data_IF_769279663563
#
_entry.id   IF_769279663563
#
_cell.length_a   1.000
_cell.length_b   1.000
_cell.length_c   1.000
_cell.angle_alpha   90.00
_cell.angle_beta   90.00
_cell.angle_gamma   90.00
#
_symmetry.space_group_name_H-M   'P 1'
#
loop_
_entity.id
_entity.type
_entity.pdbx_description
1 polymer ?
#
# COMPACT_ATOMS: atom_id res chain seq x y z
N UNK A 1 -9.81 -22.35 -3.55
CA UNK A 1 -9.07 -20.88 -2.90
C UNK A 1 -8.00 -20.59 -3.84
N UNK A 2 -8.29 -19.24 -4.21
CA UNK A 2 -7.26 -18.07 -4.84
C UNK A 2 -7.15 -17.23 -3.97
N UNK A 3 -5.90 -17.89 -3.13
CA UNK A 3 -5.08 -17.06 -2.49
C UNK A 3 -4.06 -15.97 -3.35
N UNK A 4 -3.09 -15.66 -3.22
CA UNK A 4 -1.58 -14.98 -4.07
C UNK A 4 -1.09 -16.18 -3.74
N UNK A 5 0.03 -16.51 -4.53
CA UNK A 5 0.87 -17.03 -4.68
C UNK A 5 1.79 -17.01 -3.61
N UNK A 6 1.96 -15.56 -3.41
CA UNK A 6 3.04 -14.92 -2.31
C UNK A 6 2.46 -15.15 -0.84
N UNK A 7 1.35 -15.23 -0.85
CA UNK A 7 0.71 -15.77 0.40
C UNK A 7 0.65 -17.36 0.73
N UNK A 8 1.43 -18.13 0.09
CA UNK A 8 1.81 -19.83 0.19
C UNK A 8 2.69 -19.78 1.74
N UNK A 9 2.78 -20.49 2.64
CA UNK A 9 3.84 -20.62 3.60
C UNK A 9 4.73 -20.92 3.06
N UNK A 10 4.92 -22.03 1.92
CA UNK A 10 5.80 -22.13 1.52
C UNK A 10 6.67 -21.07 0.40
N UNK A 11 6.58 -20.26 -0.41
CA UNK A 11 6.80 -19.57 -0.59
C UNK A 11 7.06 -18.59 0.73
N UNK A 12 6.04 -18.09 1.65
CA UNK A 12 6.82 -17.50 2.82
C UNK A 12 8.43 -17.79 3.50
N UNK A 13 8.55 -18.96 3.31
CA UNK A 13 9.60 -19.54 3.74
C UNK A 13 10.50 -19.41 2.86
N UNK A 14 10.24 -19.89 1.22
CA UNK A 14 11.53 -19.60 0.78
C UNK A 14 11.92 -17.80 0.47
N UNK A 15 11.00 -17.39 0.71
CA UNK A 15 11.15 -15.95 0.59
C UNK A 15 12.04 -14.85 1.98
N UNK A 16 11.94 -16.04 3.15
CA UNK A 16 12.55 -15.37 4.64
C UNK A 16 14.23 -14.66 4.14
N UNK A 17 14.90 -15.31 3.45
CA UNK A 17 16.68 -15.20 3.05
C UNK A 17 16.63 -13.68 2.27
N UNK A 18 15.48 -13.31 1.74
CA UNK A 18 15.80 -12.60 0.51
C UNK A 18 14.90 -11.34 0.25
N UNK A 19 15.15 -10.16 -0.55
CA UNK A 19 14.17 -9.00 -0.10
C UNK A 19 13.92 -9.61 -1.65
N UNK A 20 11.99 -10.00 -2.05
CA UNK A 20 11.53 -9.98 -3.61
C UNK A 20 10.45 -8.94 -3.29
N UNK A 21 10.87 -8.46 -3.96
CA UNK A 21 9.92 -7.49 -4.43
C UNK A 21 9.60 -7.48 -6.30
N UNK A 22 8.39 -6.66 -6.41
CA UNK A 22 7.75 -7.18 -7.99
C UNK A 22 7.37 -5.52 -8.30
N UNK A 23 7.50 -5.72 -10.44
CA UNK A 23 6.95 -4.48 -10.56
C UNK A 23 5.98 -4.71 -11.71
N UNK A 24 5.30 -4.13 -11.86
CA UNK A 24 4.21 -4.41 -12.47
C UNK A 24 3.74 -2.92 -13.49
N UNK A 25 4.57 -3.27 -14.55
CA UNK A 25 4.13 -2.12 -15.65
C UNK A 25 5.05 -2.52 -17.13
N UNK A 26 4.31 -1.92 -18.25
CA UNK A 26 4.81 -2.02 -19.54
C UNK A 26 5.70 -0.91 -20.05
N UNK A 27 5.41 0.13 -19.10
CA UNK A 27 5.86 1.70 -19.27
C UNK A 27 7.57 1.54 -18.57
N UNK A 28 8.62 2.26 -19.24
CA UNK A 28 9.51 1.75 -18.14
C UNK A 28 10.26 3.65 -17.87
N UNK A 29 9.38 4.46 -18.47
CA UNK A 29 9.13 5.52 -18.34
C UNK A 29 9.15 6.11 -16.54
N UNK A 30 8.37 5.67 -16.12
CA UNK A 30 7.30 5.56 -14.18
C UNK A 30 8.56 4.90 -13.73
N UNK A 31 9.23 4.40 -13.92
CA UNK A 31 10.33 3.28 -12.88
C UNK A 31 10.85 4.19 -12.09
N UNK A 32 10.02 3.96 -10.43
CA UNK A 32 10.73 4.43 -9.22
C UNK A 32 12.50 4.65 -9.06
N UNK A 33 12.92 5.60 -8.68
CA UNK A 33 15.00 5.76 -8.86
C UNK A 33 15.43 4.16 -8.64
N UNK A 34 14.61 3.62 -7.31
CA UNK A 34 15.59 2.66 -6.56
C UNK A 34 15.12 1.16 -7.58
N UNK A 35 13.83 0.80 -8.51
CA UNK A 35 13.25 -0.02 -9.52
C UNK A 35 14.42 0.33 -10.61
N UNK A 36 14.61 1.44 -11.42
CA UNK A 36 15.11 1.40 -12.38
C UNK A 36 16.70 0.71 -12.67
N UNK A 37 17.25 0.57 -11.44
CA UNK A 37 19.06 -0.05 -11.50
C UNK A 37 18.64 -1.09 -11.69
N UNK A 38 17.43 -1.90 -10.91
CA UNK A 38 16.95 -3.69 -10.67
C UNK A 38 16.65 -3.78 -12.39
N UNK A 39 16.00 -3.41 -12.79
CA UNK A 39 15.17 -3.13 -13.81
C UNK A 39 16.42 -2.86 -15.48
N UNK A 40 17.50 -2.09 -15.13
CA UNK A 40 18.22 -2.05 -15.88
C UNK A 40 19.76 -3.70 -15.65
N UNK A 41 19.93 -4.20 -14.42
CA UNK A 41 20.51 -5.08 -14.47
C UNK A 41 19.85 -6.43 -14.77
N UNK A 42 18.50 -6.43 -15.16
CA UNK A 42 17.78 -7.71 -15.69
C UNK A 42 17.27 -7.27 -17.19
N UNK A 43 18.47 -6.97 -17.66
CA UNK A 43 18.56 -6.94 -19.29
C UNK A 43 17.79 -5.78 -19.89
N UNK A 44 17.38 -4.73 -18.94
CA UNK A 44 16.38 -3.70 -19.84
C UNK A 44 15.50 -4.27 -20.57
N UNK A 45 14.90 -2.54 -21.66
CA UNK A 45 13.70 -2.90 -22.46
C UNK A 45 13.61 -3.69 -23.26
N UNK A 46 14.48 -4.69 -23.90
CA UNK A 46 14.58 -5.80 -25.03
C UNK A 46 13.78 -7.02 -24.81
N UNK A 47 12.97 -6.83 -23.57
CA UNK A 47 12.35 -8.40 -23.11
C UNK A 47 11.10 -8.22 -22.96
N UNK A 48 10.10 -6.84 -22.96
CA UNK A 48 8.57 -7.28 -23.18
C UNK A 48 8.06 -8.28 -24.89
N UNK A 49 9.12 -8.54 -25.36
CA UNK A 49 8.48 -9.59 -26.00
C UNK A 49 7.96 -10.62 -25.70
N UNK A 50 8.27 -11.29 -23.97
CA UNK A 50 8.03 -12.42 -23.24
C UNK A 50 6.72 -12.18 -22.50
N UNK A 51 6.20 -11.02 -22.82
CA UNK A 51 4.57 -11.26 -22.77
C UNK A 51 3.63 -10.82 -21.33
N UNK A 52 4.94 -10.87 -19.97
CA UNK A 52 4.58 -10.75 -18.40
C UNK A 52 4.44 -9.55 -18.34
N UNK A 53 3.87 -8.76 -17.83
CA UNK A 53 3.88 -7.31 -17.62
C UNK A 53 4.23 -7.13 -15.95
N UNK A 54 4.22 -8.25 -14.99
CA UNK A 54 5.43 -8.24 -13.99
C UNK A 54 6.52 -8.96 -13.63
N UNK A 55 7.72 -8.18 -13.02
CA UNK A 55 8.59 -8.75 -12.76
C UNK A 55 9.14 -9.08 -11.67
N UNK A 56 9.49 -10.43 -11.26
CA UNK A 56 10.23 -10.36 -9.92
C UNK A 56 11.36 -10.26 -9.69
N UNK A 57 12.11 -9.10 -8.46
CA UNK A 57 13.61 -9.07 -8.28
C UNK A 57 13.46 -9.98 -7.26
N UNK A 58 14.54 -10.71 -7.21
CA UNK A 58 15.36 -11.81 -5.79
C UNK A 58 16.62 -11.02 -5.04
N UNK A 59 16.59 -10.21 -3.98
CA UNK A 59 17.91 -9.15 -4.00
C UNK A 59 18.35 -10.17 -2.98
N UNK A 60 19.71 -10.16 -2.58
CA UNK A 60 20.61 -9.91 -1.15
C UNK A 60 20.27 -9.21 -0.16
N UNK A 61 20.91 -9.56 1.05
CA UNK A 61 20.76 -8.90 2.05
C UNK A 61 21.17 -6.83 1.72
N UNK A 62 22.18 -7.05 1.32
CA UNK A 62 22.56 -5.30 0.52
C UNK A 62 21.91 -4.67 -0.62
N UNK A 63 20.89 -5.72 -1.10
CA UNK A 63 19.95 -4.93 -1.72
C UNK A 63 20.23 -5.62 -3.40
N UNK A 64 21.17 -5.82 -3.19
CA UNK A 64 21.87 -6.56 -5.00
C UNK A 64 21.05 -7.54 -5.09
N UNK A 65 20.65 -7.36 -6.47
CA UNK A 65 20.41 -8.06 -7.72
C UNK A 65 21.23 -9.62 -7.99
N UNK A 66 20.43 -10.90 -7.00
CA UNK A 66 20.68 -12.14 -7.01
C UNK A 66 20.04 -12.86 -8.67
N UNK A 67 18.92 -12.48 -8.87
CA UNK A 67 18.26 -13.24 -9.48
C UNK A 67 17.17 -12.95 -9.45
N UNK A 68 15.81 -13.05 -11.48
CA UNK A 68 14.89 -12.13 -11.56
C UNK A 68 14.32 -13.47 -12.47
N UNK A 69 13.12 -13.23 -12.11
CA UNK A 69 12.22 -13.58 -13.39
C UNK A 69 11.04 -12.97 -13.19
N UNK A 70 9.50 -13.39 -14.62
CA UNK A 70 8.28 -12.89 -14.48
C UNK A 70 8.03 -13.43 -13.83
N UNK A 71 6.76 -13.08 -12.79
CA UNK A 71 5.72 -13.35 -12.26
C UNK A 71 4.85 -14.26 -12.36
N UNK A 72 5.05 -14.34 -14.11
CA UNK A 72 3.64 -15.46 -14.96
C UNK A 72 4.77 -16.30 -15.81
N UNK A 73 4.68 -17.47 -15.38
CA UNK A 73 5.49 -18.73 -16.31
C UNK A 73 5.48 -18.96 -17.65
N UNK A 74 4.26 -18.29 -18.06
CA UNK A 74 3.64 -18.18 -19.57
C UNK A 74 3.84 -16.59 -19.77
N UNK A 75 3.87 -16.54 -21.67
CA UNK A 75 3.31 -15.68 -22.27
C UNK A 75 2.61 -14.93 -22.73
N UNK A 76 1.14 -15.79 -22.21
CA UNK A 76 0.08 -14.97 -22.48
C UNK A 76 -0.45 -14.59 -20.65
N UNK A 77 -0.50 -13.32 -20.11
CA UNK A 77 -0.65 -13.11 -18.61
C UNK A 77 -1.94 -13.36 -18.92
N UNK A 78 -2.38 -14.52 -18.52
CA UNK A 78 -3.52 -15.11 -17.75
C UNK A 78 -3.77 -16.27 -17.06
N UNK A 79 -3.66 -16.39 -16.01
CA UNK A 79 -3.41 -17.29 -14.75
C UNK A 79 -4.43 -18.14 -15.30
N UNK A 80 -5.34 -18.27 -16.24
CA UNK A 80 -6.62 -19.38 -15.87
C UNK A 80 -5.90 -20.47 -16.51
N UNK A 81 -6.16 -21.05 -15.60
CA UNK A 81 -5.64 -23.19 -15.87
C UNK A 81 -4.59 -23.03 -14.98
N UNK A 82 -3.86 -22.55 -14.13
CA UNK A 82 -2.64 -23.07 -13.26
C UNK A 82 -3.20 -23.07 -11.69
N UNK A 83 -3.15 -23.89 -10.93
CA UNK A 83 -3.42 -23.82 -9.49
C UNK A 83 -2.60 -22.98 -8.43
N UNK A 84 -3.70 -22.97 -7.55
CA UNK A 84 -2.22 -22.18 -6.47
C UNK A 84 -1.04 -22.79 -6.21
N UNK A 85 -0.60 -23.82 -5.88
CA UNK A 85 -0.02 -24.86 -5.68
C UNK A 85 1.46 -25.08 -6.59
N UNK A 86 0.65 -24.38 -8.46
CA UNK A 86 1.50 -24.73 -9.22
C UNK A 86 2.15 -23.44 -9.34
N UNK A 87 1.70 -22.36 -8.92
CA UNK A 87 2.66 -21.14 -8.87
C UNK A 87 3.40 -21.22 -7.76
N UNK A 88 2.86 -21.47 -6.82
CA UNK A 88 3.95 -21.56 -5.53
C UNK A 88 4.71 -22.28 -5.58
N UNK A 89 5.09 -23.84 -6.55
CA UNK A 89 6.33 -24.23 -6.94
C UNK A 89 6.83 -23.79 -8.18
N UNK A 90 6.10 -23.22 -8.55
CA UNK A 90 6.93 -21.94 -9.72
C UNK A 90 8.40 -20.90 -9.01
N UNK A 91 7.57 -19.79 -7.97
CA UNK A 91 8.07 -19.17 -7.28
C UNK A 91 9.62 -19.79 -7.01
N UNK A 92 8.99 -20.85 -6.08
CA UNK A 92 10.42 -21.56 -5.24
C UNK A 92 11.40 -21.95 -5.93
N UNK A 93 11.22 -22.61 -7.03
CA UNK A 93 11.89 -23.03 -8.30
C UNK A 93 13.13 -21.88 -8.60
N UNK A 94 11.94 -20.73 -9.27
CA UNK A 94 12.69 -19.43 -9.44
C UNK A 94 13.49 -18.91 -8.26
N UNK A 95 13.42 -18.70 -6.93
CA UNK A 95 14.04 -18.31 -6.12
C UNK A 95 15.03 -19.13 -5.99
N UNK A 96 14.88 -20.47 -5.63
CA UNK A 96 16.26 -21.20 -5.98
C UNK A 96 16.98 -21.75 -6.63
N UNK A 97 17.02 -21.09 -7.95
CA UNK A 97 17.52 -20.60 -9.54
C UNK A 97 18.72 -19.35 -8.69
N UNK A 98 18.15 -18.82 -7.88
CA UNK A 98 19.06 -17.45 -7.75
C UNK A 98 20.58 -18.31 -7.03
N UNK A 99 20.84 -19.34 -7.06
CA UNK A 99 21.89 -19.90 -6.01
C UNK A 99 22.35 -19.64 -5.04
N UNK A 100 21.06 -18.79 -4.23
CA UNK A 100 21.11 -18.02 -2.55
C UNK A 100 20.87 -18.94 -1.81
N UNK A 101 20.84 -20.18 -2.25
CA UNK A 101 20.74 -21.40 -0.86
C UNK A 101 21.99 -22.04 -0.51
N UNK A 102 22.68 -21.58 -0.09
CA UNK A 102 23.81 -21.72 0.96
C UNK A 102 24.20 -20.64 2.30
N UNK A 103 24.35 -19.78 2.31
CA UNK A 103 25.12 -18.45 3.14
C UNK A 103 24.49 -17.18 3.36
N UNK A 104 22.72 -17.02 3.33
CA UNK A 104 22.43 -15.85 3.38
C UNK A 104 21.74 -16.60 4.85
N UNK A 105 22.47 -16.81 6.14
CA UNK A 105 22.30 -16.64 7.40
C UNK A 105 21.18 -15.90 7.60
N UNK A 106 19.96 -16.25 8.54
CA UNK A 106 18.62 -16.16 8.86
C UNK A 106 19.05 -14.71 9.32
N UNK A 107 19.01 -13.91 8.93
CA UNK A 107 19.26 -12.32 9.42
C UNK A 107 17.47 -12.78 10.30
N UNK A 108 17.16 -12.50 11.33
CA UNK A 108 16.28 -11.63 11.92
C UNK A 108 16.51 -10.18 11.67
N UNK A 109 15.47 -10.12 10.35
CA UNK A 109 15.38 -8.79 9.89
C UNK A 109 13.78 -8.53 10.60
N UNK A 110 14.20 -7.85 11.88
CA UNK A 110 12.48 -7.47 12.60
C UNK A 110 12.34 -6.47 11.62
N UNK A 111 11.02 -6.63 11.18
CA UNK A 111 10.24 -5.73 10.34
C UNK A 111 10.35 -4.48 10.65
N UNK A 112 11.03 -3.64 10.61
CA UNK A 112 10.87 -1.88 10.71
C UNK A 112 10.28 -1.51 10.14
N UNK A 113 9.02 -1.02 10.51
CA UNK A 113 8.02 -0.11 10.14
C UNK A 113 8.69 1.16 9.28
N UNK A 114 8.41 1.72 8.32
CA UNK A 114 9.30 2.84 8.01
C UNK A 114 8.96 4.08 9.03
N UNK A 115 10.26 4.70 9.30
CA UNK A 115 10.25 5.61 10.33
C UNK A 115 9.35 6.99 9.76
N UNK A 116 8.40 7.76 10.45
CA UNK A 116 7.80 9.02 9.92
C UNK A 116 8.15 10.13 11.18
N UNK A 117 8.81 11.17 10.88
CA UNK A 117 8.97 12.48 11.68
C UNK A 117 8.13 12.87 11.71
N UNK A 118 7.63 14.30 11.72
CA UNK A 118 6.33 14.98 11.45
C UNK A 118 5.13 14.17 10.38
N UNK A 119 5.26 12.72 10.55
CA UNK A 119 3.97 12.66 9.41
C UNK A 119 3.25 11.20 10.09
N UNK A 120 2.66 11.06 9.18
CA UNK A 120 1.81 9.85 9.76
C UNK A 120 2.19 8.45 8.83
N UNK A 121 1.88 7.18 9.37
CA UNK A 121 1.62 6.46 8.94
C UNK A 121 -0.12 5.63 8.76
N UNK A 122 -0.23 5.01 7.59
CA UNK A 122 -1.60 4.33 7.22
C UNK A 122 -1.18 2.98 6.80
N UNK A 123 -1.73 2.07 7.63
CA UNK A 123 -2.11 0.63 7.57
C UNK A 123 -3.53 0.48 6.78
N UNK A 124 -3.32 -0.05 5.63
CA UNK A 124 -4.65 0.16 5.04
C UNK A 124 -4.71 -1.42 4.87
N UNK A 125 -6.07 -1.99 5.15
CA UNK A 125 -6.59 -3.61 4.88
C UNK A 125 -7.97 -3.32 4.45
N UNK A 126 -8.37 -4.36 3.32
CA UNK A 126 -9.99 -4.79 2.97
C UNK A 126 -10.05 -5.89 4.17
N UNK A 127 -11.68 -5.30 4.34
CA UNK A 127 -12.08 -6.01 5.67
C UNK A 127 -13.34 -6.58 4.44
N UNK A 128 -13.11 -8.34 5.12
CA UNK A 128 -14.16 -8.80 4.33
C UNK A 128 -14.37 -9.62 3.13
N UNK A 129 -12.90 -9.60 2.42
CA UNK A 129 -12.63 -10.26 1.38
C UNK A 129 -11.73 -11.36 1.41
N UNK A 130 -11.32 -12.35 0.78
CA UNK A 130 -10.21 -13.71 0.75
C UNK A 130 -9.10 -13.09 0.85
N UNK A 131 -8.40 -14.22 1.59
CA UNK A 131 -6.86 -14.06 1.90
C UNK A 131 -5.41 -13.42 1.34
N UNK A 132 -5.89 -13.23 -0.19
CA UNK A 132 -5.06 -12.42 -0.44
C UNK A 132 -4.62 -11.23 -0.45
N UNK A 133 -5.60 -10.40 0.25
CA UNK A 133 -5.70 -8.62 0.91
C UNK A 133 -5.33 -8.48 2.25
N UNK A 134 -5.00 -9.73 3.21
CA UNK A 134 -4.75 -10.27 4.71
C UNK A 134 -3.90 -9.08 5.23
N UNK A 135 -2.78 -8.99 4.33
CA UNK A 135 -1.35 -8.25 4.79
C UNK A 135 -1.36 -6.86 4.45
N UNK A 136 -1.87 -6.12 5.70
CA UNK A 136 -1.82 -4.85 5.60
C UNK A 136 -0.59 -3.96 4.77
N UNK A 137 -0.90 -2.60 3.90
CA UNK A 137 0.41 -2.09 2.99
C UNK A 137 0.55 -1.32 4.40
N UNK A 138 1.31 -1.07 4.24
CA UNK A 138 2.17 0.85 5.64
C UNK A 138 2.75 1.70 4.28
N UNK A 139 2.01 2.92 4.10
CA UNK A 139 2.28 3.66 3.89
C UNK A 139 3.10 5.11 4.84
N UNK A 140 3.71 5.63 4.47
CA UNK A 140 4.68 6.57 4.97
C UNK A 140 4.32 8.10 4.90
N UNK A 141 3.78 9.12 5.47
CA UNK A 141 4.28 10.70 4.89
C UNK A 141 4.24 11.98 5.65
N UNK A 142 5.54 12.18 5.44
CA UNK A 142 6.05 13.44 6.09
C UNK A 142 5.10 14.50 5.67
N UNK A 143 4.03 15.53 6.63
CA UNK A 143 3.65 16.65 6.68
C UNK A 143 3.76 17.60 7.79
N UNK A 144 4.10 18.59 7.77
CA UNK A 144 3.79 19.31 8.88
C UNK A 144 2.96 20.57 8.72
N UNK A 145 2.51 20.81 7.22
CA UNK A 145 1.52 22.08 7.48
C UNK A 145 -0.26 21.52 7.93
N UNK A 146 -0.19 19.64 7.63
CA UNK A 146 -1.06 18.95 8.14
C UNK A 146 -1.55 19.73 9.83
N UNK A 147 -0.21 19.87 9.88
CA UNK A 147 -0.65 19.94 11.80
C UNK A 147 -0.84 20.87 11.65
N UNK A 148 -0.69 22.27 11.44
CA UNK A 148 -0.95 23.35 11.44
C UNK A 148 -2.58 23.74 11.64
N UNK A 149 -3.06 23.01 10.55
CA UNK A 149 -4.35 23.25 10.25
C UNK A 149 -5.17 22.25 11.51
N UNK A 150 -4.37 21.76 12.63
CA UNK A 150 -4.84 20.89 13.30
C UNK A 150 -4.76 21.68 14.80
N UNK A 151 -4.60 22.85 14.75
CA UNK A 151 -4.15 23.51 15.67
C UNK A 151 -5.22 23.34 17.21
N UNK A 152 -5.26 23.36 18.55
CA UNK A 152 -5.75 22.92 19.33
C UNK A 152 -7.11 23.68 19.61
N UNK A 153 -7.98 23.54 19.26
CA UNK A 153 -9.81 24.17 19.76
C UNK A 153 -10.05 24.42 20.76
N UNK A 154 -10.68 25.70 21.04
CA UNK A 154 -11.15 26.28 22.20
C UNK A 154 -12.52 25.81 21.91
N UNK A 155 -13.14 25.63 21.19
CA UNK A 155 -14.55 25.31 20.32
C UNK A 155 -14.37 24.34 19.17
N UNK A 156 -15.83 23.92 19.43
CA UNK A 156 -15.91 22.90 17.76
C UNK A 156 -15.59 24.21 17.02
N UNK A 157 -14.94 23.24 15.53
CA UNK A 157 -14.45 24.13 14.39
C UNK A 157 -14.55 23.08 13.06
N UNK A 158 -15.28 23.68 11.99
CA UNK A 158 -14.93 22.98 10.66
C UNK A 158 -13.62 23.34 10.15
N UNK A 159 -13.21 22.10 9.90
CA UNK A 159 -11.75 22.20 8.95
C UNK A 159 -12.32 21.05 7.48
N UNK A 160 -11.95 21.91 6.46
CA UNK A 160 -11.98 21.12 5.14
C UNK A 160 -11.14 19.79 5.03
N UNK A 161 -11.63 19.19 4.47
CA UNK A 161 -10.96 17.64 4.91
C UNK A 161 -9.65 18.07 3.64
N UNK A 162 -9.86 18.99 2.31
CA UNK A 162 -8.82 19.02 1.66
C UNK A 162 -7.43 19.41 2.24
N UNK A 163 -7.08 20.30 3.03
CA UNK A 163 -6.27 20.66 4.17
C UNK A 163 -5.45 19.46 4.67
N UNK A 164 -6.08 18.15 4.86
CA UNK A 164 -5.63 17.12 4.53
C UNK A 164 -4.91 15.85 3.88
N UNK A 165 -5.30 16.46 2.66
CA UNK A 165 -5.07 15.68 1.66
C UNK A 165 -4.04 15.12 1.46
N UNK A 166 -2.89 15.81 1.60
CA UNK A 166 -1.11 14.37 1.70
C UNK A 166 -1.69 13.10 2.29
N UNK A 167 -2.16 12.99 3.52
CA UNK A 167 -2.36 12.08 4.20
C UNK A 167 -3.32 11.03 3.52
N UNK A 168 -4.74 11.64 3.33
CA UNK A 168 -6.12 11.37 2.91
C UNK A 168 -5.91 10.79 1.64
N UNK A 169 -5.31 11.39 0.52
CA UNK A 169 -4.98 10.43 -0.49
C UNK A 169 -4.20 9.33 -0.74
N UNK A 170 -3.92 9.10 0.35
CA UNK A 170 -2.90 7.67 0.11
C UNK A 170 -3.61 6.54 0.84
N UNK A 171 -5.06 7.04 1.41
CA UNK A 171 -5.76 5.74 1.85
C UNK A 171 -6.14 5.01 0.26
N UNK A 172 -5.28 4.62 -0.23
CA UNK A 172 -5.78 3.94 -1.61
C UNK A 172 -5.53 2.77 -1.45
N UNK A 173 -5.60 1.52 -1.94
CA UNK A 173 -5.23 -0.06 -1.96
C UNK A 173 -4.26 0.09 -2.81
N UNK A 174 -3.13 0.06 -1.92
CA UNK A 174 -1.65 0.29 -3.03
C UNK A 174 -1.59 -1.32 -3.10
N UNK A 175 -1.19 -2.06 -4.32
CA UNK A 175 -0.94 -3.45 -4.54
C UNK A 175 -2.33 -4.35 -4.45
N UNK A 176 -3.34 -3.60 -5.24
CA UNK A 176 -4.82 -4.24 -5.93
C UNK A 176 -4.48 -3.72 -7.14
N UNK A 177 -3.70 -4.72 -7.96
CA UNK A 177 -4.02 -4.64 -9.45
C UNK A 177 -4.19 -3.45 -10.24
N UNK A 178 -5.00 -2.71 -10.32
CA UNK A 178 -6.29 -1.48 -10.59
C UNK A 178 -6.17 -0.12 -10.31
N UNK A 179 -5.14 -0.17 -8.96
CA UNK A 179 -4.76 1.27 -8.89
C UNK A 179 -3.52 1.42 -8.27
N UNK A 180 -2.74 2.35 -9.22
CA UNK A 180 -1.53 2.60 -8.67
C UNK A 180 -0.98 4.06 -8.52
N UNK A 181 -2.02 4.65 -8.35
CA UNK A 181 -1.90 6.29 -7.98
C UNK A 181 -2.70 6.82 -7.18
N UNK A 182 -2.29 7.48 -6.36
CA UNK A 182 -3.34 8.10 -5.13
C UNK A 182 -4.47 8.80 -5.51
N UNK A 183 -5.28 8.62 -4.78
CA UNK A 183 -6.27 9.54 -5.18
C UNK A 183 -5.80 11.31 -5.66
N UNK A 184 -7.06 11.57 -6.62
CA UNK A 184 -6.72 12.77 -6.87
C UNK A 184 -7.21 13.68 -6.69
N UNK A 185 -8.38 14.08 -5.92
CA UNK A 185 -9.33 15.13 -4.85
C UNK A 185 -9.31 14.46 -3.84
N UNK A 186 -9.95 15.04 -2.43
CA UNK A 186 -10.34 15.13 -1.51
C UNK A 186 -11.30 16.09 -0.86
N UNK A 187 -12.33 16.06 -0.71
CA UNK A 187 -13.50 16.61 -0.67
C UNK A 187 -14.45 15.90 0.91
N UNK A 188 -14.97 17.20 1.43
CA UNK A 188 -15.75 16.96 2.83
C UNK A 188 -15.14 17.90 3.69
N UNK A 189 -16.32 17.92 4.97
CA UNK A 189 -16.31 18.59 5.94
C UNK A 189 -15.67 18.23 7.61
N UNK A 190 -14.62 18.19 7.63
CA UNK A 190 -14.54 17.54 9.28
C UNK A 190 -14.72 18.71 10.33
N UNK A 191 -15.35 17.84 11.30
CA UNK A 191 -15.52 19.14 13.24
C UNK A 191 -14.41 18.72 13.80
N UNK A 192 -13.47 19.30 13.92
CA UNK A 192 -12.51 19.16 15.45
C UNK A 192 -13.22 20.30 16.89
N UNK A 193 -13.71 18.84 17.43
CA UNK A 193 -14.05 19.50 18.51
C UNK A 193 -12.94 18.71 20.22
N UNK A 194 -13.11 19.92 21.20
CA UNK A 194 -12.73 19.66 22.23
C UNK A 194 -12.93 18.68 22.83
N UNK A 195 -12.20 17.57 23.23
CA UNK A 195 -12.82 15.99 24.18
C UNK A 195 -11.83 15.97 25.27
N UNK A 196 -10.95 16.68 26.11
CA UNK A 196 -10.42 16.75 26.99
C UNK A 196 -9.23 17.71 27.37
N UNK A 197 -8.33 17.91 28.50
CA UNK A 197 -7.71 19.17 28.60
C UNK A 197 -6.41 19.74 27.85
N UNK A 198 -5.80 18.60 27.22
CA UNK A 198 -5.00 18.13 25.96
C UNK A 198 -5.54 17.69 24.89
N UNK A 199 -6.71 17.20 24.26
CA UNK A 199 -7.35 16.45 23.67
C UNK A 199 -8.63 16.86 22.86
N UNK A 200 -8.25 16.46 21.59
CA UNK A 200 -9.89 16.80 20.61
C UNK A 200 -9.54 15.91 19.47
N UNK A 201 -11.45 15.74 19.59
CA UNK A 201 -11.71 14.48 18.20
C UNK A 201 -11.79 15.78 16.77
N UNK A 202 -11.44 14.53 15.70
CA UNK A 202 -11.78 15.27 14.42
C UNK A 202 -12.36 13.98 13.66
N UNK A 203 -13.88 14.07 13.36
CA UNK A 203 -14.56 13.54 12.66
C UNK A 203 -15.30 14.33 11.47
N UNK A 204 -15.81 13.68 10.46
CA UNK A 204 -16.48 13.55 9.00
C UNK A 204 -16.46 12.95 8.38
N UNK A 205 -17.58 13.11 7.29
CA UNK A 205 -17.59 12.31 6.20
C UNK A 205 -16.40 13.09 4.80
N UNK A 206 -15.91 11.79 4.15
CA UNK A 206 -14.44 12.41 3.18
C UNK A 206 -15.04 11.91 2.23
N UNK A 207 -15.12 12.20 1.10
CA UNK A 207 -14.64 11.73 -0.56
C UNK A 207 -13.74 11.79 -1.18
N UNK A 208 -13.03 10.57 -2.14
CA UNK A 208 -11.80 11.00 -2.33
C UNK A 208 -11.92 10.55 -4.07
N UNK A 209 -11.50 10.96 -4.88
CA UNK A 209 -11.78 11.26 -6.20
C UNK A 209 -10.34 10.38 -7.03
N UNK A 210 -11.19 9.02 -7.71
CA UNK A 210 -10.10 8.57 -8.24
C UNK A 210 -9.46 9.28 -9.70
N UNK A 211 -7.93 8.66 -9.98
CA UNK A 211 -7.51 9.26 -10.78
C UNK A 211 -7.88 8.97 -12.43
N UNK A 212 -8.64 7.60 -12.22
CA UNK A 212 -9.57 7.71 -13.54
C UNK A 212 -11.02 8.30 -13.43
N UNK A 213 -11.68 8.92 -14.38
CA UNK A 213 -12.72 9.93 -14.04
C UNK A 213 -13.92 9.04 -14.06
N UNK A 214 -14.02 8.24 -14.45
CA UNK A 214 -15.07 6.75 -15.09
C UNK A 214 -15.59 6.16 -13.67
N UNK A 215 -14.54 5.86 -12.89
CA UNK A 215 -14.86 4.88 -11.91
C UNK A 215 -15.61 5.78 -10.54
N UNK A 216 -16.73 5.58 -9.80
CA UNK A 216 -17.41 6.30 -8.75
C UNK A 216 -16.28 6.43 -7.52
N UNK A 217 -16.16 7.36 -7.21
CA UNK A 217 -15.07 8.12 -6.20
C UNK A 217 -15.47 7.23 -4.78
N UNK A 218 -14.20 7.12 -3.74
CA UNK A 218 -14.86 6.65 -2.85
C UNK A 218 -15.12 7.57 -1.59
N UNK A 219 -16.21 6.84 -0.86
CA UNK A 219 -17.23 7.94 -0.06
C UNK A 219 -16.90 6.91 1.23
N UNK A 220 -16.14 7.75 2.58
CA UNK A 220 -16.04 7.18 3.26
C UNK A 220 -16.39 8.25 4.95
N UNK A 221 -15.85 7.78 5.62
CA UNK A 221 -15.88 8.74 7.15
C UNK A 221 -14.34 8.83 7.92
N UNK A 222 -13.99 9.61 8.35
CA UNK A 222 -12.93 9.86 9.27
C UNK A 222 -12.76 9.81 10.46
N UNK A 223 -12.31 9.43 11.82
CA UNK A 223 -12.55 9.81 13.08
C UNK A 223 -10.91 9.83 13.06
N UNK A 224 -10.50 10.85 14.43
CA UNK A 224 -9.29 10.65 14.63
C UNK A 224 -9.40 11.05 16.41
N UNK A 225 -8.07 10.66 17.20
CA UNK A 225 -7.99 11.63 18.48
C UNK A 225 -7.13 12.01 17.87
N UNK A 226 -6.68 13.62 18.30
CA UNK A 226 -5.27 14.23 18.47
C UNK A 226 -5.07 14.27 20.22
N UNK A 227 -4.17 14.55 20.41
CA UNK A 227 -3.31 14.72 21.82
C UNK A 227 -2.44 15.83 21.56
N UNK A 228 -2.84 16.90 22.56
CA UNK A 228 -1.39 18.49 22.13
C UNK A 228 -0.79 18.23 23.48
N UNK A 229 0.57 18.83 22.86
CA UNK A 229 1.35 19.58 23.85
C UNK A 229 1.69 21.01 23.57
N UNK A 230 2.80 21.86 24.46
CA UNK A 230 2.80 23.01 24.12
C UNK A 230 3.07 23.78 23.16
N UNK A 231 3.40 22.85 21.96
CA UNK A 231 3.34 23.64 20.87
C UNK A 231 2.35 23.57 19.65
N UNK A 232 1.97 22.51 20.11
CA UNK A 232 0.46 21.88 18.91
C UNK A 232 -0.17 20.79 19.23
N UNK A 233 -0.38 20.18 18.18
CA UNK A 233 -0.61 18.59 18.36
C UNK A 233 0.74 18.01 17.82
N UNK A 234 0.82 16.74 18.75
CA UNK A 234 2.04 16.07 18.82
C UNK A 234 1.58 14.66 18.67
N UNK A 235 0.38 14.51 18.53
CA UNK A 235 -0.12 12.63 18.45
C UNK A 235 -1.58 12.46 17.88
N UNK A 236 -1.46 11.68 16.65
CA UNK A 236 -3.11 11.38 15.85
C UNK A 236 -3.25 9.90 15.88
N UNK A 237 -4.08 9.88 16.70
CA UNK A 237 -5.35 8.17 16.47
C UNK A 237 -6.27 8.35 15.72
N UNK A 238 -5.86 7.58 14.00
CA UNK A 238 -7.75 7.74 13.53
C UNK A 238 -7.85 6.41 12.49
N UNK A 239 -8.54 6.39 11.82
CA UNK A 239 -9.33 5.43 11.55
C UNK A 239 -10.11 5.72 10.48
N UNK A 240 -10.03 5.92 9.02
CA UNK A 240 -10.82 6.19 7.35
C UNK A 240 -11.94 4.66 7.37
N UNK A 241 -12.60 4.57 7.26
CA UNK A 241 -13.82 3.67 6.73
C UNK A 241 -14.33 3.90 5.59
N UNK A 242 -14.86 3.08 4.75
CA UNK A 242 -15.51 3.68 3.62
C UNK A 242 -15.40 2.16 2.70
N UNK A 243 -16.32 2.33 1.58
CA UNK A 243 -16.10 1.61 0.28
C UNK A 243 -15.25 2.12 -1.24
N UNK A 244 -14.38 0.96 -1.04
CA UNK A 244 -13.45 0.86 -2.37
C UNK A 244 -14.12 0.38 -3.22
N UNK A 245 -14.43 1.50 -4.34
CA UNK A 245 -15.47 0.97 -5.65
C UNK A 245 -14.59 0.22 -6.59
N UNK A 246 -14.86 -0.82 -6.87
CA UNK A 246 -14.16 -1.78 -7.89
C UNK A 246 -15.21 -2.21 -8.86
N UNK A 247 -14.87 -2.37 -9.95
CA UNK A 247 -16.00 -2.93 -10.88
C UNK A 247 -15.72 -4.35 -10.65
N UNK A 248 -16.65 -5.11 -10.26
CA UNK A 248 -17.00 -6.66 -10.73
C UNK A 248 -17.52 -6.92 -11.78
N UNK A 249 -16.47 -7.34 -12.65
CA UNK A 249 -17.11 -7.77 -14.34
C UNK A 249 -17.86 -9.32 -14.55
N UNK A 250 -18.05 -9.86 -13.01
CA UNK A 250 -19.11 -10.74 -13.38
C UNK A 250 -20.54 -10.53 -13.17
N UNK A 251 -20.41 -9.27 -12.61
CA UNK A 251 -22.07 -8.44 -12.15
C UNK A 251 -22.33 -7.64 -13.32
N UNK A 252 -21.02 -6.69 -14.04
CA UNK A 252 -21.09 -6.07 -14.64
C UNK A 252 -21.35 -4.58 -13.81
N UNK A 253 -21.02 -4.38 -12.68
CA UNK A 253 -21.46 -3.39 -11.60
C UNK A 253 -20.61 -3.08 -10.77
N UNK A 254 -20.37 -1.66 -10.36
CA UNK A 254 -19.44 -1.67 -9.14
C UNK A 254 -20.06 -1.85 -7.65
N UNK A 255 -19.00 -2.47 -7.09
CA UNK A 255 -19.07 -3.30 -5.84
C UNK A 255 -18.48 -2.28 -4.94
N UNK A 256 -18.84 -1.90 -4.20
CA UNK A 256 -17.80 -1.48 -2.85
C UNK A 256 -17.16 -2.57 -1.65
N UNK A 257 -16.02 -2.35 -1.85
CA UNK A 257 -14.92 -3.34 -1.37
C UNK A 257 -14.56 -2.18 -0.09
N UNK A 258 -15.18 -3.37 1.37
CA UNK A 258 -15.09 -2.17 2.69
C UNK A 258 -13.54 -2.20 2.88
N UNK A 259 -13.39 -0.72 3.04
CA UNK A 259 -11.69 -0.49 3.01
C UNK A 259 -11.75 -0.18 4.85
N UNK A 260 -10.56 0.15 5.36
CA UNK A 260 -10.43 0.13 6.49
C UNK A 260 -8.80 0.95 6.36
N UNK A 261 -8.77 2.14 6.84
CA UNK A 261 -7.46 3.00 6.75
C UNK A 261 -7.02 3.15 8.45
N UNK A 262 -5.93 2.62 9.22
CA UNK A 262 -5.88 2.95 10.47
C UNK A 262 -4.84 4.18 9.99
N UNK A 263 -4.19 5.48 11.00
CA UNK A 263 -3.97 6.34 11.05
C UNK A 263 -3.20 6.57 12.20
N UNK A 264 -1.89 6.44 12.41
CA UNK A 264 -0.88 6.58 13.17
C UNK A 264 -0.25 7.66 12.41
N UNK A 265 0.27 8.53 14.08
CA UNK A 265 1.67 9.55 14.19
C UNK A 265 2.25 8.59 14.82
N UNK A 266 3.43 8.87 14.76
CA UNK A 266 4.30 8.21 15.70
C UNK A 266 4.94 9.58 16.71
N UNK A 267 5.00 9.35 17.85
CA UNK A 267 5.33 10.41 18.98
C UNK A 267 6.80 10.31 18.88
N UNK A 268 7.48 11.57 18.81
CA UNK A 268 8.93 11.77 19.27
C UNK A 268 8.74 10.91 20.50
#
# INVERSE_FOLDING_TARGET
MRGSSLSHPEVVEALRPFIVTFWGQSNNERLPDDVLPLHQASGGASHFATGSNVRCFVLDADGRLLHWFNGFPNHTGNPMGRSSDEFAAYYVREINRSGAGRTARRAEMPLKLPEVGNGVRLFIRFTGQRDAHASPVVEAVESLDEWKTLSPPTSAREIDAAKLSRWLRLCYPAGVNEQLEPYTGVHGKLTLTPAGPNQAVLAGKVRMDLPDRKSPPFDGTFRAVLTYGTGGAVRLRGVVEGGYPRFDWNQVAWADWPLTVAIESRPD
#
